data_IF_968009512879
#
_entry.id   IF_968009512879
#
_cell.length_a   1.000
_cell.length_b   1.000
_cell.length_c   1.000
_cell.angle_alpha   90.00
_cell.angle_beta   90.00
_cell.angle_gamma   90.00
#
_symmetry.space_group_name_H-M   'P 1'
#
loop_
_entity.id
_entity.type
_entity.pdbx_description
1 polymer ?
#
# COMPACT_ATOMS: atom_id res chain seq x y z
N UNK A 1 -0.18 -6.47 7.89
CA UNK A 1 0.28 -5.46 6.61
C UNK A 1 1.89 -6.22 6.31
N UNK A 2 2.56 -6.51 4.87
CA UNK A 2 3.69 -6.42 4.73
C UNK A 2 4.54 -5.26 4.83
N UNK A 3 5.36 -5.28 5.50
CA UNK A 3 6.24 -4.23 5.76
C UNK A 3 6.98 -3.84 4.27
N UNK A 4 6.87 -2.44 4.20
CA UNK A 4 7.81 -2.21 3.12
C UNK A 4 8.52 -0.56 3.27
N UNK A 5 9.72 -0.29 2.75
CA UNK A 5 10.14 0.99 2.92
C UNK A 5 9.86 1.92 1.82
N UNK A 6 10.33 2.87 2.07
CA UNK A 6 9.83 4.34 0.88
C UNK A 6 10.34 4.41 -0.55
N UNK A 7 11.49 3.49 -0.86
CA UNK A 7 11.79 3.63 -1.55
C UNK A 7 11.43 2.20 -2.68
N UNK A 8 10.47 1.42 -2.04
CA UNK A 8 9.85 0.01 -2.21
C UNK A 8 8.75 0.74 -2.54
N UNK A 9 8.10 0.87 -2.01
CA UNK A 9 6.80 1.82 -2.67
C UNK A 9 6.67 2.83 -4.18
N UNK A 10 8.00 3.89 -3.70
CA UNK A 10 7.84 4.57 -5.08
C UNK A 10 8.08 4.17 -6.03
N UNK A 11 9.09 3.07 -5.79
CA UNK A 11 9.13 2.02 -7.10
C UNK A 11 7.71 1.26 -7.45
N UNK A 12 6.97 0.45 -6.21
CA UNK A 12 5.94 0.07 -6.74
C UNK A 12 4.47 0.77 -7.12
N UNK A 13 4.69 2.46 -6.87
CA UNK A 13 3.59 3.08 -7.95
C UNK A 13 4.27 3.47 -9.03
N UNK A 14 5.34 3.40 -9.34
CA UNK A 14 6.17 4.06 -10.36
C UNK A 14 5.45 2.58 -11.44
N UNK A 15 5.78 1.75 -11.13
CA UNK A 15 5.41 0.36 -11.64
C UNK A 15 3.96 0.13 -12.10
N UNK A 16 3.11 0.74 -11.15
CA UNK A 16 1.49 0.45 -11.16
C UNK A 16 1.03 1.98 -12.51
N UNK A 17 1.33 2.95 -12.18
CA UNK A 17 1.36 4.12 -13.72
C UNK A 17 2.17 3.54 -14.66
N UNK A 18 3.07 3.07 -14.80
CA UNK A 18 3.80 2.47 -16.10
C UNK A 18 2.75 1.16 -16.48
N UNK A 19 2.55 0.31 -15.98
CA UNK A 19 1.68 -1.26 -16.44
C UNK A 19 0.38 -0.54 -16.69
N UNK A 20 -0.20 0.79 -16.58
CA UNK A 20 -1.58 0.97 -16.49
C UNK A 20 -1.27 1.76 -18.41
N UNK A 21 0.19 1.64 -18.95
CA UNK A 21 0.20 2.80 -20.42
C UNK A 21 0.32 1.07 -21.32
N UNK A 22 -0.07 -0.08 -20.71
CA UNK A 22 0.05 -1.20 -21.67
C UNK A 22 -0.51 -1.86 -21.65
N UNK A 23 -1.24 -2.34 -22.72
CA UNK A 23 -2.51 -3.55 -22.93
C UNK A 23 -2.04 -4.67 -22.01
N UNK A 24 -3.26 -5.02 -21.54
CA UNK A 24 -3.25 -6.16 -20.26
C UNK A 24 -2.07 -5.71 -19.15
N UNK A 25 -1.63 -4.51 -18.91
CA UNK A 25 -0.69 -4.60 -18.01
C UNK A 25 0.44 -4.95 -17.85
N UNK A 26 0.86 -5.24 -18.84
CA UNK A 26 2.67 -6.10 -18.78
C UNK A 26 3.37 -5.12 -19.10
N UNK A 27 4.51 -5.30 -18.21
CA UNK A 27 5.59 -3.81 -18.84
C UNK A 27 6.61 -4.71 -19.31
N UNK A 28 7.59 -4.32 -20.26
CA UNK A 28 8.06 -4.78 -20.89
C UNK A 28 10.19 -4.60 -20.32
N UNK A 29 10.51 -5.36 -19.85
CA UNK A 29 11.31 -5.50 -19.32
C UNK A 29 12.82 -4.84 -19.78
N UNK A 30 12.90 -4.43 -20.65
CA UNK A 30 13.75 -3.60 -21.42
C UNK A 30 13.14 -2.20 -21.22
N UNK A 31 12.08 -1.92 -20.08
CA UNK A 31 11.63 -0.81 -20.29
C UNK A 31 13.34 -0.11 -18.72
N UNK A 32 13.58 1.17 -19.82
CA UNK A 32 14.48 2.01 -18.82
C UNK A 32 14.15 2.15 -17.44
N UNK A 33 13.04 2.14 -17.04
CA UNK A 33 12.35 2.39 -15.84
C UNK A 33 13.04 1.17 -14.57
N UNK A 34 13.56 0.15 -15.21
CA UNK A 34 13.42 -0.86 -14.12
C UNK A 34 15.20 -1.53 -14.49
N UNK A 35 15.76 -1.18 -13.29
CA UNK A 35 16.92 -2.03 -13.15
C UNK A 35 16.41 -3.15 -12.54
N UNK A 36 16.75 -4.61 -13.39
CA UNK A 36 16.89 -5.65 -12.14
C UNK A 36 17.64 -6.07 -11.16
N UNK A 37 18.55 -5.69 -11.34
CA UNK A 37 19.78 -5.62 -10.05
C UNK A 37 19.50 -4.76 -8.76
N UNK A 38 18.37 -3.44 -9.20
CA UNK A 38 17.85 -2.97 -7.94
C UNK A 38 17.92 -4.01 -6.93
N UNK A 39 17.85 -3.67 -5.72
CA UNK A 39 17.74 -4.25 -4.34
C UNK A 39 16.08 -4.20 -4.24
N UNK A 40 15.16 -2.44 -4.58
CA UNK A 40 13.98 -2.83 -4.26
C UNK A 40 13.34 -3.41 -5.13
N UNK A 41 13.49 -3.49 -6.48
CA UNK A 41 13.18 -4.15 -7.30
C UNK A 41 12.83 -5.41 -6.99
N UNK A 42 14.03 -6.23 -6.62
CA UNK A 42 14.14 -8.11 -6.04
C UNK A 42 13.42 -8.00 -4.71
N UNK A 43 13.11 -6.83 -3.90
CA UNK A 43 12.24 -6.77 -2.45
C UNK A 43 10.69 -6.54 -3.08
N UNK A 44 10.09 -6.40 -3.87
CA UNK A 44 9.03 -6.11 -4.80
C UNK A 44 8.53 -7.89 -4.69
N UNK A 45 9.51 -8.42 -5.86
CA UNK A 45 9.13 -9.54 -6.26
C UNK A 45 9.27 -10.56 -5.17
N UNK A 46 9.84 -10.51 -4.10
CA UNK A 46 10.24 -11.48 -2.76
C UNK A 46 8.99 -11.28 -1.80
N UNK A 47 8.47 -9.84 -1.95
CA UNK A 47 7.09 -9.89 -0.97
C UNK A 47 5.82 -9.98 -2.36
N UNK A 48 6.11 -10.64 -3.33
CA UNK A 48 4.78 -10.97 -4.17
C UNK A 48 4.08 -9.92 -4.97
N UNK A 49 4.69 -8.64 -4.48
CA UNK A 49 3.62 -7.24 -5.16
C UNK A 49 3.94 -7.18 -6.54
N UNK A 50 5.14 -8.03 -7.03
CA UNK A 50 5.31 -7.50 -8.26
C UNK A 50 5.81 -9.70 -9.00
N UNK A 51 5.65 -10.11 -10.28
CA UNK A 51 5.87 -11.05 -10.46
C UNK A 51 6.41 -10.79 -11.88
N UNK A 52 7.87 -11.34 -12.28
CA UNK A 52 8.19 -11.55 -14.05
C UNK A 52 7.63 -12.58 -14.38
N UNK A 53 7.45 -12.41 -15.92
CA UNK A 53 6.55 -13.54 -16.56
C UNK A 53 7.70 -14.15 -17.42
N UNK A 54 8.24 -15.35 -17.87
CA UNK A 54 9.08 -15.90 -18.47
C UNK A 54 8.02 -16.46 -19.60
N UNK A 55 8.58 -16.56 -20.89
CA UNK A 55 8.15 -17.18 -22.05
C UNK A 55 8.73 -18.25 -21.86
N UNK A 56 7.64 -19.22 -22.14
CA UNK A 56 8.15 -20.81 -22.51
C UNK A 56 8.61 -20.54 -24.05
N UNK A 57 9.48 -20.17 -24.45
CA UNK A 57 9.70 -20.89 -25.95
C UNK A 57 9.63 -22.86 -26.13
N UNK A 58 9.18 -23.26 -26.57
CA UNK A 58 9.01 -24.59 -27.15
C UNK A 58 10.35 -24.94 -27.88
N UNK A 59 10.81 -23.71 -28.12
CA UNK A 59 12.51 -24.13 -28.81
C UNK A 59 14.06 -24.54 -27.62
N UNK A 60 14.48 -25.29 -28.05
CA UNK A 60 15.92 -25.82 -27.56
C UNK A 60 15.94 -25.80 -26.29
N UNK A 61 15.89 -27.29 -25.63
CA UNK A 61 16.41 -27.15 -23.79
C UNK A 61 17.62 -26.69 -23.52
N UNK A 62 18.38 -25.67 -24.38
CA UNK A 62 20.13 -25.11 -23.70
C UNK A 62 19.44 -23.29 -23.43
N UNK A 63 18.89 -22.88 -23.32
CA UNK A 63 18.45 -21.69 -22.55
C UNK A 63 17.70 -21.43 -21.61
N UNK A 64 18.17 -20.71 -20.69
CA UNK A 64 17.16 -20.15 -19.06
C UNK A 64 16.69 -19.66 -19.68
N UNK A 65 15.21 -19.00 -19.05
CA UNK A 65 14.34 -18.31 -19.57
C UNK A 65 14.61 -17.87 -19.74
N UNK A 66 14.77 -16.49 -20.23
CA UNK A 66 15.09 -14.96 -19.63
C UNK A 66 13.44 -14.50 -19.28
N UNK A 67 13.49 -13.65 -18.54
CA UNK A 67 12.00 -13.21 -17.94
C UNK A 67 11.81 -11.45 -18.97
N UNK A 68 10.50 -11.84 -19.72
CA UNK A 68 9.85 -10.94 -21.12
C UNK A 68 9.56 -9.72 -20.28
N UNK A 69 8.34 -9.82 -19.17
CA UNK A 69 7.40 -8.87 -18.80
C UNK A 69 7.77 -8.94 -17.23
N UNK A 70 7.16 -7.87 -17.02
CA UNK A 70 7.04 -7.53 -15.80
C UNK A 70 5.11 -7.37 -15.06
N UNK A 71 4.55 -8.27 -14.33
CA UNK A 71 3.58 -7.84 -14.02
C UNK A 71 3.20 -7.60 -12.77
N UNK A 72 2.63 -6.25 -11.99
CA UNK A 72 1.92 -6.47 -11.03
C UNK A 72 0.72 -7.35 -10.61
N UNK A 73 0.79 -7.82 -9.33
CA UNK A 73 -0.13 -8.89 -9.07
C UNK A 73 -1.44 -7.95 -8.09
N UNK A 74 -2.52 -8.90 -7.75
CA UNK A 74 -3.22 -8.23 -7.31
C UNK A 74 -3.05 -7.37 -5.79
N UNK A 75 -2.16 -8.55 -5.07
CA UNK A 75 -1.41 -8.23 -4.09
C UNK A 75 -0.86 -6.30 -4.07
N UNK A 76 0.04 -6.53 -5.27
CA UNK A 76 0.66 -5.35 -5.24
C UNK A 76 -0.30 -4.12 -5.67
N UNK A 77 -1.29 -4.32 -6.86
CA UNK A 77 -2.36 -3.90 -6.93
C UNK A 77 -3.10 -2.72 -5.27
N UNK A 78 -3.71 -3.57 -4.64
CA UNK A 78 -4.55 -3.20 -3.27
C UNK A 78 -3.54 -3.15 -2.29
N UNK A 79 -2.29 -2.87 -2.48
CA UNK A 79 -1.50 -2.39 -1.22
C UNK A 79 -1.49 -0.78 -0.71
N UNK A 80 -1.60 -0.36 -1.40
CA UNK A 80 -1.81 1.15 -1.09
C UNK A 80 -3.12 1.36 -0.73
N UNK A 81 -4.41 0.66 -0.74
CA UNK A 81 -5.35 0.80 -0.18
C UNK A 81 -5.43 0.26 1.04
N UNK A 82 -5.22 -0.63 1.18
CA UNK A 82 -5.06 -1.63 2.55
C UNK A 82 -3.85 -0.91 3.71
N UNK A 83 -3.20 -0.39 2.97
CA UNK A 83 -2.23 1.00 3.99
C UNK A 83 -3.12 1.70 4.58
N UNK A 84 -3.53 2.67 3.46
CA UNK A 84 -4.55 3.54 3.79
C UNK A 84 -5.66 3.38 4.95
N UNK A 85 -6.25 2.34 4.74
CA UNK A 85 -7.34 1.72 5.67
C UNK A 85 -6.95 1.84 6.81
N UNK A 86 -5.14 0.72 7.15
CA UNK A 86 -5.22 0.74 7.93
C UNK A 86 -4.45 2.01 9.02
N UNK A 87 -4.06 2.77 7.83
CA UNK A 87 -3.35 4.18 8.93
C UNK A 87 -4.47 4.73 9.21
N UNK A 88 -5.90 5.08 8.59
CA UNK A 88 -6.61 5.26 8.96
C UNK A 88 -7.60 5.13 10.20
N UNK A 89 -7.15 3.73 10.15
CA UNK A 89 -8.40 2.96 11.30
C UNK A 89 -7.19 3.58 12.55
N UNK A 90 -5.76 3.08 12.76
CA UNK A 90 -4.60 3.66 13.44
C UNK A 90 -4.91 5.24 14.05
N UNK A 91 -5.02 6.14 12.87
CA UNK A 91 -5.76 7.60 13.46
C UNK A 91 -6.70 7.62 13.57
N UNK A 92 -7.49 7.03 13.58
CA UNK A 92 -9.03 7.06 14.19
C UNK A 92 -8.95 6.60 15.51
N UNK A 93 -8.35 5.69 16.50
CA UNK A 93 -8.51 5.20 17.52
C UNK A 93 -7.30 5.55 18.07
N UNK A 94 -6.36 5.76 17.76
CA UNK A 94 -5.47 6.54 18.13
C UNK A 94 -5.76 7.84 19.00
N UNK A 95 -6.18 8.85 17.63
CA UNK A 95 -6.23 10.29 18.29
C UNK A 95 -7.91 10.71 18.17
N UNK A 96 -8.59 10.13 16.80
CA UNK A 96 -9.52 10.91 16.75
C UNK A 96 -10.72 10.46 18.49
N UNK A 97 -10.88 8.91 18.59
CA UNK A 97 -11.45 8.55 19.42
C UNK A 97 -11.48 9.06 20.95
N UNK A 98 -10.36 9.44 21.39
CA UNK A 98 -9.65 9.91 22.64
C UNK A 98 -10.30 11.25 22.71
N UNK A 99 -10.25 12.10 21.72
CA UNK A 99 -11.22 13.50 21.41
C UNK A 99 -12.01 13.71 21.27
N UNK A 100 -12.42 12.51 21.08
CA UNK A 100 -14.43 12.68 20.76
C UNK A 100 -14.59 12.37 21.91
N UNK A 101 -14.03 11.55 23.18
CA UNK A 101 -14.20 10.96 24.54
C UNK A 101 -14.49 12.21 24.96
N UNK A 102 -13.28 12.50 25.15
CA UNK A 102 -12.62 14.14 25.85
C UNK A 102 -13.76 15.24 25.92
N UNK A 103 -14.20 15.50 24.55
CA UNK A 103 -14.93 16.66 24.48
C UNK A 103 -16.62 15.62 24.62
N UNK A 104 -16.84 14.90 24.64
CA UNK A 104 -18.10 14.35 24.73
C UNK A 104 -18.32 14.22 26.40
N UNK A 105 -17.32 13.93 27.25
CA UNK A 105 -17.23 14.14 28.95
C UNK A 105 -17.15 15.35 29.33
N UNK A 106 -16.86 16.45 28.50
CA UNK A 106 -16.09 17.50 29.11
C UNK A 106 -17.98 18.30 28.93
N UNK A 107 -18.49 18.46 28.10
CA UNK A 107 -19.91 18.70 27.41
C UNK A 107 -20.59 18.49 28.83
N UNK A 108 -20.85 17.07 29.24
CA UNK A 108 -21.63 15.91 30.12
C UNK A 108 -21.45 17.05 31.72
N UNK A 109 -19.69 16.49 31.80
CA UNK A 109 -19.29 17.33 33.30
C UNK A 109 -20.18 18.75 33.49
N UNK A 110 -19.44 19.53 32.14
CA UNK A 110 -20.35 20.93 32.57
C UNK A 110 -21.61 21.00 32.65
N UNK A 111 -22.53 20.10 31.97
CA UNK A 111 -24.22 20.44 31.64
C UNK A 111 -24.60 20.38 33.49
N UNK A 112 -23.97 18.83 34.24
CA UNK A 112 -24.15 18.71 35.43
C UNK A 112 -23.89 19.35 36.14
N UNK A 113 -22.98 20.21 36.38
CA UNK A 113 -22.56 21.31 36.90
C UNK A 113 -23.27 22.25 36.93
N UNK A 114 -23.91 22.78 35.77
CA UNK A 114 -24.88 23.99 35.82
C UNK A 114 -25.95 23.23 36.14
N UNK A 115 -26.31 22.42 36.21
CA UNK A 115 -27.70 21.90 36.46
C UNK A 115 -27.67 21.98 37.96
N UNK A 116 -26.74 21.68 38.93
CA UNK A 116 -26.57 21.20 40.43
C UNK A 116 -26.65 22.62 41.11
N UNK A 117 -26.04 23.53 40.02
CA UNK A 117 -25.97 24.90 40.53
C UNK A 117 -27.02 25.61 40.65
N UNK A 118 -27.91 25.23 39.36
CA UNK A 118 -29.68 25.99 38.84
C UNK A 118 -30.24 25.72 40.38
N UNK A 119 -30.04 24.07 40.97
CA UNK A 119 -31.09 23.51 41.97
C UNK A 119 -30.25 24.09 43.21
N UNK A 120 -29.52 24.85 43.43
CA UNK A 120 -28.85 24.84 44.46
C UNK A 120 -29.29 26.21 44.88
N UNK A 121 -29.93 26.73 43.91
CA UNK A 121 -30.10 28.49 43.85
C UNK A 121 -32.05 28.74 44.17
#
# INVERSE_FOLDING_TARGET
>A
MIETVKKERKLLKQLMRESDKYDHGFIPIENKLINKDDYYFRELVRKHFVKTAEVKYETDARIDPKPISIQITNLGKHYFEHRFEVTKELMFKSFWLPIAVAFVTSLLTNGVLYTIRLLLK
#
